data_IF_828759797941
#
_entry.id   IF_828759797941
#
_cell.length_a   1.000
_cell.length_b   1.000
_cell.length_c   1.000
_cell.angle_alpha   90.00
_cell.angle_beta   90.00
_cell.angle_gamma   90.00
#
_symmetry.space_group_name_H-M   'P 1'
#
loop_
_entity.id
_entity.type
_entity.pdbx_description
1 polymer ?
#
# COMPACT_ATOMS: atom_id res chain seq x y z
N UNK A 1 -17.14 21.10 -10.22
CA UNK A 1 -17.81 20.72 -8.88
C UNK A 1 -17.06 19.98 -8.17
N UNK A 2 -17.01 20.08 -6.97
CA UNK A 2 -15.91 19.68 -5.25
C UNK A 2 -15.66 18.60 -5.49
N UNK A 3 -14.48 18.07 -5.73
CA UNK A 3 -14.15 16.61 -5.30
C UNK A 3 -13.36 16.52 -3.91
N UNK A 4 -14.27 16.80 -2.39
CA UNK A 4 -13.69 16.34 -1.28
C UNK A 4 -13.58 15.36 -0.32
N UNK A 5 -12.57 14.82 0.11
CA UNK A 5 -12.47 13.67 1.15
C UNK A 5 -11.74 13.95 1.95
N UNK A 6 -12.87 13.99 2.86
CA UNK A 6 -12.44 14.68 4.75
C UNK A 6 -12.48 13.61 6.03
N UNK A 7 -11.73 13.48 6.07
CA UNK A 7 -11.60 12.85 7.14
C UNK A 7 -10.80 13.47 8.61
N UNK A 8 -11.87 13.45 9.64
CA UNK A 8 -11.19 14.20 11.08
C UNK A 8 -10.40 13.70 11.59
N UNK A 9 -8.92 14.29 12.21
CA UNK A 9 -8.12 14.01 12.99
C UNK A 9 -8.03 15.13 14.05
N UNK A 10 -8.30 16.07 15.23
CA UNK A 10 -7.49 16.91 15.33
C UNK A 10 -6.49 17.25 15.40
N UNK A 11 -5.16 18.20 14.41
CA UNK A 11 -3.94 18.02 14.68
C UNK A 11 -3.53 19.53 13.49
N UNK A 12 -3.63 20.96 14.37
CA UNK A 12 -3.85 22.10 13.53
C UNK A 12 -2.06 22.54 12.62
N UNK A 13 -2.15 23.40 11.45
CA UNK A 13 -1.46 24.07 11.27
C UNK A 13 -0.52 24.18 10.52
N UNK A 14 0.14 24.79 9.15
CA UNK A 14 0.00 25.50 8.01
C UNK A 14 0.80 25.44 7.08
N UNK A 15 0.37 26.36 5.51
CA UNK A 15 1.61 27.22 4.98
C UNK A 15 1.65 26.58 3.47
N UNK A 16 0.93 26.87 2.52
CA UNK A 16 1.27 25.91 0.89
C UNK A 16 2.75 26.58 0.31
N UNK A 17 2.99 25.94 -0.82
CA UNK A 17 3.66 26.85 -2.11
C UNK A 17 3.26 25.80 -3.11
N UNK A 18 3.10 26.12 -4.14
CA UNK A 18 2.71 25.57 -5.15
C UNK A 18 3.86 24.75 -6.12
N UNK A 19 3.96 23.60 -6.40
CA UNK A 19 5.04 22.90 -7.04
C UNK A 19 4.87 21.65 -8.07
N UNK A 20 5.60 21.98 -9.11
CA UNK A 20 5.26 21.50 -10.82
C UNK A 20 4.85 19.87 -10.35
N UNK A 21 4.08 19.99 -11.38
CA UNK A 21 3.03 18.55 -11.65
C UNK A 21 3.86 17.35 -11.81
N UNK A 22 4.08 16.49 -11.31
CA UNK A 22 4.77 15.12 -12.17
C UNK A 22 3.24 14.29 -11.36
N UNK A 23 2.21 14.15 -11.82
CA UNK A 23 0.76 13.85 -12.01
C UNK A 23 0.74 12.06 -11.35
N UNK A 24 1.38 11.78 -10.37
CA UNK A 24 1.54 10.33 -10.40
C UNK A 24 0.50 10.22 -8.74
N UNK A 25 -0.56 10.23 -9.21
CA UNK A 25 -1.90 9.93 -8.39
C UNK A 25 -1.37 10.40 -6.44
N UNK A 26 -1.49 12.03 -6.32
CA UNK A 26 -1.50 12.56 -5.22
C UNK A 26 -1.64 11.91 -3.77
N UNK A 27 -0.38 11.42 -3.44
CA UNK A 27 0.60 11.36 -2.05
C UNK A 27 -0.27 9.92 -1.68
N UNK A 28 -0.65 8.99 -1.90
CA UNK A 28 -0.79 7.23 -1.66
C UNK A 28 -2.25 7.87 -0.74
N UNK A 29 -3.23 8.57 -0.88
CA UNK A 29 -4.50 9.20 0.08
C UNK A 29 -3.65 9.38 1.75
N UNK A 30 -3.21 11.07 1.52
CA UNK A 30 -2.73 11.43 2.42
C UNK A 30 -2.68 10.75 3.87
N UNK A 31 -0.96 9.65 3.72
CA UNK A 31 -0.84 9.16 4.85
C UNK A 31 -1.80 8.25 5.53
N UNK A 32 -2.29 7.35 5.57
CA UNK A 32 -3.07 6.14 6.45
C UNK A 32 -2.30 6.51 8.08
N UNK A 33 -3.43 7.43 8.70
CA UNK A 33 -3.49 8.12 9.96
C UNK A 33 -4.43 6.37 10.42
N UNK A 34 -4.22 5.14 10.51
CA UNK A 34 -4.75 4.18 11.40
C UNK A 34 -3.67 3.55 11.75
N UNK A 35 -3.38 3.75 12.46
CA UNK A 35 -3.05 2.49 13.87
C UNK A 35 -2.47 1.12 13.65
N UNK A 36 -1.98 0.54 14.16
CA UNK A 36 -1.46 -1.14 13.82
C UNK A 36 -1.31 -1.24 12.76
N UNK A 37 -0.46 -2.83 12.87
CA UNK A 37 -0.64 -3.33 11.63
C UNK A 37 -2.03 -4.12 11.10
N UNK A 38 -2.55 -4.42 11.60
CA UNK A 38 -3.72 -5.08 11.24
C UNK A 38 -4.91 -3.73 10.78
N UNK A 39 -4.91 -2.58 11.33
CA UNK A 39 -5.93 -1.98 10.79
C UNK A 39 -4.92 -1.47 9.51
N UNK A 40 -4.00 -1.36 8.63
CA UNK A 40 -3.70 -0.95 7.80
C UNK A 40 -3.83 -1.86 6.62
N UNK A 41 -3.46 -3.48 7.05
CA UNK A 41 -3.76 -4.78 6.04
C UNK A 41 -5.26 -5.11 5.63
N UNK A 42 -5.82 -4.80 6.93
CA UNK A 42 -7.07 -5.00 6.66
C UNK A 42 -7.87 -3.61 6.00
N UNK A 43 -7.59 -2.26 6.01
CA UNK A 43 -7.87 -1.16 5.12
C UNK A 43 -7.54 -1.60 3.89
N UNK A 44 -6.32 -1.98 2.91
CA UNK A 44 -5.77 -2.31 2.21
C UNK A 44 -6.72 -3.59 1.24
N UNK A 45 -7.43 -4.72 2.55
CA UNK A 45 -7.81 -5.27 1.40
C UNK A 45 -9.67 -4.95 1.65
N UNK A 46 -10.08 -4.31 2.06
CA UNK A 46 -11.26 -3.46 1.96
C UNK A 46 -11.35 -2.59 0.52
N UNK A 47 -10.25 -1.69 0.26
CA UNK A 47 -10.15 -0.83 -1.01
C UNK A 47 -9.94 -2.13 -1.94
N UNK A 48 -9.89 -3.16 -1.74
CA UNK A 48 -9.69 -4.37 -3.21
C UNK A 48 -10.83 -4.56 -3.65
N UNK A 49 -12.27 -4.51 -2.75
CA UNK A 49 -13.47 -4.70 -2.99
C UNK A 49 -13.55 -6.35 -3.48
N UNK A 50 -12.94 -7.09 -2.58
CA UNK A 50 -13.29 -8.49 -2.76
C UNK A 50 -12.00 -9.12 -3.94
N UNK A 51 -11.36 -8.33 -4.67
CA UNK A 51 -9.95 -8.65 -4.85
C UNK A 51 -8.97 -9.45 -3.65
N UNK A 52 -7.84 -10.97 -4.42
CA UNK A 52 -7.33 -11.66 -3.34
C UNK A 52 -5.84 -11.60 -3.97
N UNK A 53 -5.61 -11.17 -5.24
CA UNK A 53 -4.62 -10.81 -5.29
C UNK A 53 -3.37 -9.96 -4.65
N UNK A 54 -2.10 -10.55 -4.83
CA UNK A 54 -0.81 -9.45 -4.34
C UNK A 54 -0.07 -9.02 -5.54
N UNK A 55 0.61 -7.94 -5.92
CA UNK A 55 0.86 -7.20 -6.61
C UNK A 55 2.47 -6.35 -6.21
N UNK A 56 3.58 -6.94 -6.77
CA UNK A 56 4.77 -6.26 -6.59
C UNK A 56 4.79 -5.09 -8.00
N UNK A 57 3.86 -4.18 -7.82
CA UNK A 57 4.30 -2.38 -8.66
C UNK A 57 5.36 -2.48 -8.22
N UNK A 58 5.94 -0.93 -8.69
CA UNK A 58 6.99 -0.04 -8.93
C UNK A 58 6.22 0.57 -6.97
N UNK A 59 5.45 0.94 -7.45
CA UNK A 59 4.52 1.55 -5.93
C UNK A 59 4.99 0.89 -4.55
N UNK A 60 4.84 -0.89 -5.04
CA UNK A 60 5.05 -1.37 -4.10
C UNK A 60 6.64 -1.86 -2.97
N UNK A 61 7.41 -1.36 -3.90
CA UNK A 61 8.50 -1.22 -4.31
C UNK A 61 9.67 -0.44 -3.23
N UNK A 62 8.98 0.72 -3.41
CA UNK A 62 9.14 1.79 -2.82
C UNK A 62 8.51 2.42 -1.93
N UNK A 63 6.94 1.98 -1.55
CA UNK A 63 6.77 1.56 -0.33
C UNK A 63 7.54 0.96 0.73
N UNK A 64 7.95 -0.51 0.70
CA UNK A 64 9.23 -1.71 1.00
C UNK A 64 9.98 -0.59 1.47
N UNK A 65 10.85 -0.13 0.73
CA UNK A 65 11.88 0.36 0.95
C UNK A 65 11.63 1.92 2.33
N UNK A 66 10.65 2.53 1.83
CA UNK A 66 10.65 3.37 2.86
C UNK A 66 10.00 2.61 4.24
N UNK A 67 9.44 1.61 4.43
CA UNK A 67 9.46 0.94 5.93
C UNK A 67 10.43 0.29 6.26
N UNK A 68 11.57 0.74 5.63
CA UNK A 68 12.87 0.23 5.94
C UNK A 68 12.83 -1.20 5.85
N UNK A 69 12.32 -2.29 4.69
CA UNK A 69 12.46 -3.55 4.53
C UNK A 69 13.84 -4.02 4.65
N UNK A 70 14.51 -4.89 5.19
CA UNK A 70 16.12 -5.09 5.46
C UNK A 70 16.63 -5.26 3.48
N UNK A 71 17.65 -5.01 3.07
CA UNK A 71 18.56 -4.98 1.88
C UNK A 71 17.83 -6.44 1.22
N UNK A 72 18.63 -7.09 1.91
CA UNK A 72 18.38 -8.70 1.43
C UNK A 72 17.03 -9.14 1.10
N UNK A 73 16.13 -8.66 1.96
CA UNK A 73 14.27 -8.94 1.45
C UNK A 73 14.08 -8.01 0.50
N UNK A 74 14.54 -6.86 0.29
CA UNK A 74 13.89 -6.01 -0.66
C UNK A 74 14.77 -6.25 -2.06
N UNK A 75 15.56 -6.86 -2.04
CA UNK A 75 16.43 -7.18 -3.19
C UNK A 75 16.17 -8.20 -4.09
N UNK A 76 15.45 -9.09 -2.97
CA UNK A 76 14.47 -10.70 -3.38
C UNK A 76 13.54 -10.12 -4.12
N UNK A 77 12.64 -8.96 -3.66
CA UNK A 77 11.59 -8.76 -4.18
C UNK A 77 11.40 -7.93 -5.62
N UNK A 78 12.69 -7.25 -5.08
CA UNK A 78 12.56 -6.18 -6.38
C UNK A 78 12.83 -7.07 -8.03
N UNK A 79 13.55 -8.31 -7.73
CA UNK A 79 13.90 -8.97 -8.74
C UNK A 79 12.35 -9.75 -9.47
N UNK A 80 11.39 -9.54 -8.13
CA UNK A 80 9.91 -10.00 -8.89
C UNK A 80 9.20 -8.87 -9.16
N UNK A 81 9.73 -8.06 -9.15
CA UNK A 81 8.99 -6.80 -9.91
C UNK A 81 7.94 -7.00 -11.07
N UNK A 82 6.59 -6.79 -10.84
CA UNK A 82 5.53 -6.78 -11.88
C UNK A 82 5.23 -8.24 -11.83
N UNK A 83 5.36 -9.20 -11.02
CA UNK A 83 5.10 -10.38 -10.77
C UNK A 83 3.47 -10.26 -9.50
N UNK A 84 2.79 -11.17 -9.90
CA UNK A 84 1.66 -10.96 -9.22
C UNK A 84 1.04 -12.96 -8.30
N UNK A 85 0.57 -12.74 -7.16
CA UNK A 85 -0.08 -14.21 -6.44
C UNK A 85 -1.36 -13.92 -6.16
N UNK A 86 -2.34 -15.06 -6.37
CA UNK A 86 -3.71 -15.25 -6.91
C UNK A 86 -4.30 -15.16 -5.26
N UNK A 87 -3.39 -15.28 -4.13
CA UNK A 87 -4.29 -14.85 -2.90
C UNK A 87 -3.43 -14.92 -1.79
N UNK A 88 -3.92 -14.76 -0.63
CA UNK A 88 -2.80 -14.71 0.66
C UNK A 88 -2.34 -15.77 0.67
N UNK A 89 -2.32 -16.93 0.07
CA UNK A 89 -2.05 -18.72 0.36
C UNK A 89 -0.36 -18.61 -0.30
N UNK A 90 -0.79 -18.40 -1.49
CA UNK A 90 0.51 -18.16 -2.37
C UNK A 90 1.34 -16.74 -1.86
N UNK A 91 0.58 -15.70 -1.78
CA UNK A 91 1.53 -14.77 -0.93
C UNK A 91 2.86 -15.00 -0.09
N UNK A 92 2.26 -16.06 1.24
CA UNK A 92 2.53 -15.99 2.29
C UNK A 92 3.82 -17.54 1.69
N UNK A 93 3.56 -18.42 1.27
CA UNK A 93 4.09 -19.35 0.17
C UNK A 93 5.60 -18.78 0.04
N UNK A 94 5.30 -17.37 -1.12
CA UNK A 94 6.42 -16.72 -1.91
C UNK A 94 7.64 -16.15 -0.73
N UNK A 95 6.78 -15.38 0.63
CA UNK A 95 7.61 -15.11 1.45
C UNK A 95 8.51 -15.96 2.18
N UNK A 96 7.85 -17.35 2.24
CA UNK A 96 8.28 -18.23 2.71
C UNK A 96 9.84 -18.87 1.92
N UNK A 97 9.46 -19.15 0.83
CA UNK A 97 10.24 -19.76 -0.21
C UNK A 97 11.58 -18.29 -0.09
N UNK A 98 11.58 -16.94 -0.15
CA UNK A 98 12.24 -16.22 -0.09
C UNK A 98 13.21 -15.88 1.49
N UNK A 99 13.26 -16.74 2.22
CA UNK A 99 13.68 -16.96 3.84
C UNK A 99 12.77 -15.42 4.78
N UNK A 100 11.31 -14.64 4.03
CA UNK A 100 11.28 -13.57 4.72
C UNK A 100 10.34 -13.93 5.34
N UNK A 101 10.80 -14.43 6.85
CA UNK A 101 9.95 -15.38 8.03
C UNK A 101 9.77 -14.14 9.43
N UNK A 102 10.71 -13.23 9.30
CA UNK A 102 10.94 -12.48 10.59
C UNK A 102 9.24 -11.83 10.29
N UNK A 103 8.23 -11.42 11.30
CA UNK A 103 6.71 -11.13 11.03
C UNK A 103 6.20 -9.51 10.68
N UNK A 104 7.61 -8.86 11.22
CA UNK A 104 7.89 -7.48 10.68
C UNK A 104 8.01 -7.09 9.23
N UNK A 105 8.71 -7.77 9.01
CA UNK A 105 9.49 -8.02 7.45
C UNK A 105 8.22 -8.38 6.33
N UNK A 106 7.62 -9.27 6.63
CA UNK A 106 6.70 -9.86 6.13
C UNK A 106 5.26 -9.06 5.87
N UNK A 107 5.00 -8.25 7.29
CA UNK A 107 3.98 -7.51 7.10
C UNK A 107 4.42 -6.29 6.21
N UNK A 108 5.87 -5.33 6.41
CA UNK A 108 6.01 -4.50 5.37
C UNK A 108 5.90 -5.24 3.69
N UNK A 109 6.40 -6.43 3.73
CA UNK A 109 6.02 -6.41 2.08
C UNK A 109 4.83 -6.85 1.96
N UNK A 110 3.90 -7.24 3.09
CA UNK A 110 2.47 -7.88 2.59
C UNK A 110 1.63 -6.24 2.51
N UNK A 111 2.01 -5.11 3.05
CA UNK A 111 1.21 -3.95 2.89
C UNK A 111 1.78 -3.12 1.84
N UNK A 112 2.81 -3.40 1.09
CA UNK A 112 3.59 -2.88 -0.06
C UNK A 112 2.61 -3.86 -1.14
N UNK A 113 2.30 -4.74 -1.31
CA UNK A 113 2.02 -5.84 -2.09
C UNK A 113 0.52 -5.88 -2.60
N UNK A 114 -0.05 -5.38 -1.47
CA UNK A 114 -1.16 -5.10 -0.93
C UNK A 114 -2.06 -3.88 -1.93
N UNK A 115 -1.03 -2.75 -1.84
CA UNK A 115 -1.08 -1.08 -2.16
C UNK A 115 -0.64 -1.68 -3.75
N UNK A 116 0.46 -2.52 -4.24
CA UNK A 116 0.26 -2.45 -5.19
C UNK A 116 -0.93 -3.50 -6.10
N UNK A 117 -1.90 -4.30 -5.75
CA UNK A 117 -2.47 -4.47 -6.04
C UNK A 117 -3.96 -3.47 -6.07
N UNK A 118 -4.36 -2.63 -4.81
CA UNK A 118 -5.00 -1.43 -4.60
C UNK A 118 -5.03 -0.57 -6.35
N UNK A 119 -3.58 -0.37 -6.55
CA UNK A 119 -3.59 0.51 -7.43
C UNK A 119 -3.46 -0.33 -8.71
N UNK A 120 -3.13 -0.92 -9.05
CA UNK A 120 -3.31 -2.15 -10.49
C UNK A 120 -5.03 -2.32 -10.80
N UNK A 121 -5.72 -2.26 -9.91
CA UNK A 121 -7.17 -2.41 -10.46
C UNK A 121 -7.85 -1.62 -10.24
N UNK A 122 -6.97 -0.01 -10.11
CA UNK A 122 -7.67 1.35 -10.26
C UNK A 122 -8.74 1.26 -8.56
N UNK A 123 -8.01 2.80 -7.89
CA UNK A 123 -9.24 3.00 -7.38
C UNK A 123 -10.41 3.19 -7.86
N UNK A 124 -11.33 2.15 -7.46
CA UNK A 124 -12.67 2.40 -8.41
C UNK A 124 -12.94 3.83 -8.45
N UNK A 125 -13.57 4.17 -10.05
CA UNK A 125 -14.14 5.46 -10.11
C UNK A 125 -15.38 6.26 -9.57
N UNK A 126 -15.58 5.12 -8.53
CA UNK A 126 -16.74 5.47 -7.26
C UNK A 126 -16.46 5.13 -6.28
N UNK A 127 -14.89 5.37 -5.76
CA UNK A 127 -14.82 5.48 -4.21
C UNK A 127 -15.16 6.46 -3.56
N UNK A 128 -16.32 6.45 -2.99
CA UNK A 128 -16.34 7.39 -1.77
C UNK A 128 -16.52 6.73 -0.15
N UNK A 129 -15.60 7.29 0.35
CA UNK A 129 -15.23 7.06 1.89
C UNK A 129 -16.18 7.71 2.71
N UNK A 130 -17.13 7.52 3.28
CA UNK A 130 -18.02 8.17 4.61
C UNK A 130 -16.98 7.36 5.71
N UNK A 131 -16.73 8.52 6.48
CA UNK A 131 -16.24 8.13 8.28
C UNK A 131 -17.37 9.04 8.76
N UNK A 132 -17.67 8.57 10.06
CA UNK A 132 -18.50 9.40 11.27
C UNK A 132 -17.27 9.09 12.09
#
# INVERSE_FOLDING_TARGET
ASSYVTVDDSGARHQGKNGFVTHMGNDLFGWFQSTDSKSRINFLELLRAGKTDYYLSEAALVYMKKQQLPEKSFKLLSQLKGASTTDKEEWLKLLERLSITNPRHQRFATEGALLGSVLRHGLCDDLTIVSE
#
